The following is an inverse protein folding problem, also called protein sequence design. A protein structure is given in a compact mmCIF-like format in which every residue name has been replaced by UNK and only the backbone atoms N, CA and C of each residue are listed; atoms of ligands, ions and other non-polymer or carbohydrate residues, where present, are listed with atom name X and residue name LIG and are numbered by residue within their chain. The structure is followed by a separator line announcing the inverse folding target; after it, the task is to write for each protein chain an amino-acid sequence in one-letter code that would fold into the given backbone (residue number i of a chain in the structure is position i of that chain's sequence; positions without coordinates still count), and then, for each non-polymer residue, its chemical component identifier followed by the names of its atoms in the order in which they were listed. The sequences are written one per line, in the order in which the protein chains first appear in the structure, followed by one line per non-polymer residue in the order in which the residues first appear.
data_IF_039642945555
#
_entry.id   IF_039642945555
#
_cell.length_a   1.000
_cell.length_b   1.000
_cell.length_c   1.000
_cell.angle_alpha   90.00
_cell.angle_beta   90.00
_cell.angle_gamma   90.00
#
_symmetry.space_group_name_H-M   'P 1'
#
loop_
_entity.id
_entity.type
_entity.pdbx_description
1 polymer ?
#
# COMPACT_ATOMS: atom_id res chain seq x y z
N UNK A 1 17.34 5.80 -11.34
CA UNK A 1 18.17 5.60 -10.48
C UNK A 1 18.19 6.69 -8.96
N UNK A 2 17.64 6.17 -7.91
CA UNK A 2 17.54 6.80 -6.44
C UNK A 2 18.52 7.83 -5.80
N UNK A 3 19.77 7.03 -6.18
CA UNK A 3 20.84 8.01 -5.99
C UNK A 3 21.46 8.55 -6.24
N UNK A 4 20.97 9.25 -8.07
CA UNK A 4 21.70 10.46 -8.97
C UNK A 4 20.77 11.35 -8.84
N UNK A 5 18.63 10.76 -8.32
CA UNK A 5 18.02 11.78 -7.97
C UNK A 5 18.22 12.81 -7.03
N UNK A 6 19.00 12.14 -5.80
CA UNK A 6 18.81 12.91 -4.34
C UNK A 6 20.04 14.06 -4.79
N UNK A 7 19.47 15.62 -4.08
CA UNK A 7 20.32 16.84 -4.13
C UNK A 7 20.42 17.03 -3.07
N UNK A 8 21.34 18.15 -2.63
CA UNK A 8 22.05 18.97 -1.40
C UNK A 8 20.78 19.37 -0.87
N UNK A 9 19.01 19.84 -1.69
CA UNK A 9 18.10 20.47 -0.73
C UNK A 9 17.31 19.02 -0.89
N UNK A 10 17.53 17.71 -0.82
CA UNK A 10 16.81 16.84 -0.56
C UNK A 10 16.21 16.70 0.89
N UNK A 11 15.15 16.29 1.37
CA UNK A 11 15.03 16.02 3.12
C UNK A 11 14.03 14.86 3.02
N UNK A 12 13.59 14.44 1.89
CA UNK A 12 12.68 13.31 2.60
C UNK A 12 12.85 12.23 1.66
N UNK A 13 12.82 10.72 1.52
CA UNK A 13 12.45 9.12 0.52
C UNK A 13 11.23 9.31 1.32
N UNK A 14 10.42 9.65 -0.23
CA UNK A 14 9.08 8.95 0.02
C UNK A 14 8.65 7.97 -1.14
N UNK A 15 7.71 6.76 -0.56
CA UNK A 15 7.32 5.77 -1.78
C UNK A 15 6.29 5.48 -0.90
N UNK A 16 5.72 4.98 -2.04
CA UNK A 16 4.72 3.69 -1.51
C UNK A 16 4.93 2.14 -2.08
N UNK A 17 4.89 1.26 -1.26
CA UNK A 17 4.79 -0.37 -1.64
C UNK A 17 4.02 -1.27 -0.62
N UNK A 18 3.01 -1.90 -1.25
CA UNK A 18 3.03 -2.25 -3.06
C UNK A 18 2.60 -1.34 -4.11
N UNK A 19 3.33 -0.55 -4.93
CA UNK A 19 2.72 0.81 -5.91
C UNK A 19 1.45 0.55 -6.27
N UNK A 20 0.67 1.93 -6.59
CA UNK A 20 -0.64 1.74 -7.55
C UNK A 20 -0.30 3.00 -8.63
N UNK A 21 -0.74 1.70 -10.06
CA UNK A 21 -1.21 0.84 -9.75
C UNK A 21 -0.58 -0.39 -10.30
N UNK A 22 0.70 -0.15 -10.43
CA UNK A 22 1.39 -1.15 -10.74
C UNK A 22 2.02 -2.68 -9.63
N UNK A 23 1.48 -2.15 -8.57
CA UNK A 23 2.11 -3.40 -7.63
C UNK A 23 3.38 -3.81 -7.40
N UNK A 24 4.17 -3.12 -8.31
CA UNK A 24 5.38 -2.92 -7.59
C UNK A 24 5.84 -2.91 -6.06
N UNK A 25 7.08 -4.16 -5.88
CA UNK A 25 7.64 -4.09 -4.56
C UNK A 25 8.95 -3.25 -4.53
N UNK A 26 9.02 -1.99 -3.56
CA UNK A 26 10.10 -1.55 -3.75
C UNK A 26 10.76 -2.36 -2.27
N UNK A 27 12.12 -2.86 -2.10
CA UNK A 27 12.63 -3.32 -0.99
C UNK A 27 12.81 -1.96 0.33
N UNK A 28 12.33 -1.88 1.17
CA UNK A 28 12.26 -1.32 2.08
C UNK A 28 13.11 -1.15 3.39
N UNK A 29 14.27 -2.29 3.29
CA UNK A 29 15.76 -2.00 4.08
C UNK A 29 16.35 -1.85 2.86
N UNK A 30 16.40 -1.67 1.68
CA UNK A 30 17.37 -1.11 0.74
C UNK A 30 17.14 0.38 1.15
N UNK A 31 15.84 0.68 0.85
CA UNK A 31 15.20 1.90 1.05
C UNK A 31 15.77 3.05 2.39
N UNK A 32 15.63 1.92 3.61
CA UNK A 32 15.84 2.92 4.80
C UNK A 32 17.29 3.60 5.11
N UNK A 33 18.29 1.91 4.22
CA UNK A 33 19.51 2.34 4.33
C UNK A 33 20.14 3.61 3.45
N UNK A 34 19.29 3.63 2.36
CA UNK A 34 19.47 4.81 0.98
C UNK A 34 19.27 6.24 2.03
N UNK A 35 18.05 6.24 2.70
CA UNK A 35 17.71 7.14 3.30
C UNK A 35 18.24 7.73 4.78
N UNK A 36 18.78 6.70 5.05
CA UNK A 36 19.87 6.94 6.55
C UNK A 36 21.55 7.41 6.01
N UNK A 37 22.05 6.78 4.90
CA UNK A 37 23.09 7.38 4.20
C UNK A 37 23.48 8.81 4.04
N UNK A 38 21.91 9.63 3.74
CA UNK A 38 21.91 10.66 3.12
C UNK A 38 20.83 11.52 4.16
N UNK A 39 21.09 11.45 5.63
CA UNK A 39 20.29 12.03 6.56
C UNK A 39 18.78 12.07 5.85
N UNK A 40 18.23 11.41 5.08
CA UNK A 40 16.68 12.10 4.89
C UNK A 40 16.44 10.93 5.33
N UNK A 41 14.62 11.96 6.26
CA UNK A 41 13.41 11.03 6.28
C UNK A 41 12.91 9.92 5.47
N UNK A 42 13.10 9.27 6.10
CA UNK A 42 12.05 7.94 5.91
C UNK A 42 10.30 7.39 5.92
N UNK A 43 9.64 7.88 4.42
CA UNK A 43 8.43 8.00 4.99
C UNK A 43 7.55 6.98 3.73
N UNK A 44 6.78 6.25 4.23
CA UNK A 44 6.65 5.08 3.63
C UNK A 44 4.75 5.40 3.64
N UNK A 45 4.19 5.26 2.15
CA UNK A 45 2.89 4.91 2.08
C UNK A 45 2.46 3.60 1.96
N UNK A 46 1.73 2.87 3.14
CA UNK A 46 1.65 1.31 3.65
C UNK A 46 -0.09 1.43 3.01
N UNK A 47 -0.66 2.01 2.63
CA UNK A 47 -2.23 1.70 2.71
C UNK A 47 -2.46 0.57 1.81
N UNK A 48 -1.71 -0.63 1.12
CA UNK A 48 -2.43 -1.52 0.55
C UNK A 48 -2.04 -2.72 1.30
N UNK A 49 -0.84 -2.60 2.05
CA UNK A 49 -0.49 -3.60 2.57
C UNK A 49 -1.06 -4.05 3.98
N UNK A 50 -1.54 -2.33 4.75
CA UNK A 50 -1.56 -2.34 5.82
C UNK A 50 -0.54 -2.77 6.70
N UNK A 51 -0.63 -2.24 8.25
CA UNK A 51 -0.11 -2.24 9.40
C UNK A 51 -0.02 -4.03 9.38
N UNK A 52 -0.88 -4.70 9.60
CA UNK A 52 -0.71 -5.96 9.04
C UNK A 52 -0.12 -6.76 8.61
N UNK A 53 -0.01 -6.43 7.18
CA UNK A 53 0.89 -7.32 6.24
C UNK A 53 1.82 -6.63 6.06
N UNK A 54 2.44 -5.54 6.43
CA UNK A 54 3.67 -5.10 6.50
C UNK A 54 4.04 -3.94 7.49
N UNK A 55 5.31 -3.93 7.78
CA UNK A 55 5.27 -2.72 9.08
C UNK A 55 6.95 -2.45 8.82
N UNK A 56 7.14 -1.26 7.78
CA UNK A 56 7.82 -0.13 7.23
C UNK A 56 9.31 0.41 8.74
N UNK A 57 8.22 0.77 9.70
CA UNK A 57 9.23 1.40 10.97
C UNK A 57 10.27 0.22 11.45
N UNK A 58 10.50 -1.38 11.07
CA UNK A 58 10.51 -2.06 11.23
C UNK A 58 12.29 -2.33 10.57
N UNK A 59 12.35 -1.36 9.16
CA UNK A 59 13.04 -1.30 8.07
C UNK A 59 13.48 0.16 7.87
N UNK A 60 13.00 1.11 8.95
CA UNK A 60 13.94 2.39 9.31
C UNK A 60 13.24 3.39 8.83
N UNK A 61 11.92 3.41 8.24
CA UNK A 61 11.11 4.30 8.27
C UNK A 61 10.42 4.94 9.66
N UNK A 62 10.83 6.73 9.11
CA UNK A 62 10.84 7.71 10.40
C UNK A 62 9.36 8.06 10.94
N UNK A 63 8.38 8.09 9.47
CA UNK A 63 6.90 8.18 9.65
C UNK A 63 6.37 6.72 8.40
N UNK A 64 5.52 6.22 8.66
CA UNK A 64 3.97 5.35 7.82
C UNK A 64 2.94 6.28 8.07
N UNK A 65 2.16 5.79 6.58
CA UNK A 65 0.98 6.74 6.70
C UNK A 65 -0.34 5.41 5.91
N UNK A 66 -0.86 5.66 6.31
CA UNK A 66 -1.89 4.60 5.58
C UNK A 66 -3.36 5.47 5.52
N UNK A 67 -3.72 5.41 4.09
CA UNK A 67 -5.53 5.89 4.35
C UNK A 67 -6.48 4.64 4.88
N UNK A 68 -6.76 5.39 5.81
CA UNK A 68 -7.88 4.63 7.05
C UNK A 68 -9.28 4.55 5.96
N UNK A 69 -9.46 5.16 4.71
CA UNK A 69 -10.91 5.09 4.13
C UNK A 69 -10.73 3.89 3.71
N UNK A 70 -9.13 2.93 2.97
CA UNK A 70 -8.76 2.28 2.73
C UNK A 70 -9.38 0.63 3.39
N UNK A 71 -8.41 -0.56 3.79
CA UNK A 71 -8.60 -1.56 4.24
C UNK A 71 -8.31 -1.28 5.62
N UNK A 72 -8.27 0.29 6.59
CA UNK A 72 -8.61 0.28 8.07
C UNK A 72 -10.12 0.18 8.24
N UNK A 73 -10.71 1.17 7.32
CA UNK A 73 -11.89 0.70 7.60
C UNK A 73 -13.16 -0.40 6.93
N UNK A 74 -12.32 -0.40 5.86
CA UNK A 74 -12.45 -1.67 5.00
C UNK A 74 -14.31 -1.63 4.79
N UNK A 75 -15.47 -0.71 4.79
CA UNK A 75 -16.67 -1.28 4.22
C UNK A 75 -17.10 0.20 3.01
N UNK A 76 -16.06 1.82 3.60
CA UNK A 76 -16.61 2.01 2.61
C UNK A 76 -17.55 3.16 3.75
N UNK A 77 -16.92 3.79 4.76
CA UNK A 77 -17.88 4.34 5.90
C UNK A 77 -17.44 5.53 6.14
N UNK A 78 -16.13 6.11 6.18
CA UNK A 78 -15.14 7.01 6.81
C UNK A 78 -13.99 7.16 5.69
N UNK A 79 -13.74 8.54 5.43
CA UNK A 79 -13.43 9.15 4.96
C UNK A 79 -12.22 9.49 6.13
N UNK A 80 -10.86 8.95 5.85
CA UNK A 80 -9.89 9.43 7.16
C UNK A 80 -7.94 8.94 6.95
N UNK A 81 -7.42 9.18 7.34
CA UNK A 81 -6.17 8.71 7.68
C UNK A 81 -5.62 8.80 8.64
N UNK A 82 -4.20 8.10 8.91
CA UNK A 82 -3.23 7.82 10.23
C UNK A 82 -2.01 8.38 9.75
N UNK A 83 -1.49 8.85 10.77
CA UNK A 83 0.26 8.84 10.48
C UNK A 83 0.69 8.24 11.61
N UNK A 84 1.76 7.39 11.84
CA UNK A 84 2.49 6.98 13.10
C UNK A 84 4.12 6.83 12.55
N UNK A 85 4.76 6.95 13.19
CA UNK A 85 6.20 7.17 13.69
C UNK A 85 6.90 7.58 14.95
N UNK A 86 8.30 8.35 14.59
CA UNK A 86 8.58 8.76 15.69
C UNK A 86 7.89 10.02 16.39
N UNK A 87 7.97 10.16 17.97
CA UNK A 87 7.26 10.94 18.62
C UNK A 87 7.64 12.35 18.40
N UNK A 88 8.87 12.90 18.23
CA UNK A 88 9.50 14.58 18.15
C UNK A 88 8.29 14.70 16.57
N UNK A 89 8.28 13.64 15.35
CA UNK A 89 7.77 14.18 13.99
C UNK A 89 6.02 14.30 14.06
N UNK A 90 5.64 13.28 14.98
CA UNK A 90 4.07 13.14 15.09
C UNK A 90 4.16 14.45 16.34
N UNK A 91 4.26 15.02 16.88
CA UNK A 91 4.32 16.44 17.43
C UNK A 91 4.19 17.20 16.61
N UNK A 92 5.34 17.86 15.64
CA UNK A 92 5.33 18.63 14.53
C UNK A 92 3.89 18.80 13.89
N UNK A 93 3.74 17.28 13.34
CA UNK A 93 2.55 16.85 12.40
C UNK A 93 1.17 17.71 13.29
N UNK A 94 0.97 17.13 14.43
CA UNK A 94 -0.31 17.48 15.31
C UNK A 94 -0.28 19.10 15.62
N UNK A 95 0.87 19.46 15.77
CA UNK A 95 0.98 20.98 15.68
C UNK A 95 0.60 21.65 14.73
N UNK A 96 1.39 21.42 13.64
CA UNK A 96 0.04 21.83 12.31
C UNK A 96 -0.89 21.86 11.73
N UNK A 97 -1.78 20.42 12.14
CA UNK A 97 -2.77 19.61 11.83
C UNK A 97 -3.87 20.60 13.02
N UNK A 98 -3.43 20.63 14.40
CA UNK A 98 -3.90 21.97 15.24
C UNK A 98 -4.40 23.12 14.68
N UNK A 99 -3.62 23.66 14.11
CA UNK A 99 -3.63 25.26 13.27
C UNK A 99 -3.88 25.47 12.36
N UNK A 100 -3.79 24.02 11.14
CA UNK A 100 -4.61 24.25 10.05
C UNK A 100 -6.64 23.61 10.03
N UNK A 101 -6.59 23.28 10.97
CA UNK A 101 -8.15 22.47 11.13
C UNK A 101 -8.91 21.16 10.78
N UNK A 102 -7.31 20.60 10.03
CA UNK A 102 -8.09 18.80 9.67
C UNK A 102 -8.02 18.57 11.27
N UNK A 103 -9.59 17.86 11.35
CA UNK A 103 -9.54 16.99 12.36
C UNK A 103 -10.49 15.64 11.94
N UNK A 104 -10.49 14.55 12.40
CA UNK A 104 -11.18 13.23 12.23
C UNK A 104 -12.25 13.46 13.25
N UNK A 105 -13.17 13.60 13.00
CA UNK A 105 -14.43 13.29 13.82
C UNK A 105 -14.40 12.21 14.87
N UNK A 106 -15.28 12.39 16.13
CA UNK A 106 -15.29 11.58 17.60
C UNK A 106 -15.73 9.91 16.84
N UNK A 107 -17.09 10.45 15.82
CA UNK A 107 -17.77 9.35 15.43
C UNK A 107 -16.78 8.39 14.49
N UNK A 108 -16.07 8.82 13.47
CA UNK A 108 -15.46 8.13 12.52
C UNK A 108 -14.10 7.37 12.79
N UNK A 109 -13.48 8.21 14.30
CA UNK A 109 -12.63 7.75 15.03
C UNK A 109 -12.78 6.40 15.65
N UNK A 110 -14.11 6.60 16.30
CA UNK A 110 -14.78 5.27 17.29
C UNK A 110 -14.88 3.96 16.16
N UNK A 111 -15.38 4.50 14.92
CA UNK A 111 -15.72 3.26 13.78
C UNK A 111 -14.21 3.20 13.00
N UNK A 112 -13.67 3.82 12.93
CA UNK A 112 -12.38 3.33 12.67
C UNK A 112 -11.17 2.22 13.56
N UNK A 113 -11.47 2.54 15.06
CA UNK A 113 -10.94 2.07 15.86
C UNK A 113 -12.23 0.82 16.16
N UNK A 114 -13.48 0.32 15.67
CA UNK A 114 -14.01 -0.93 15.31
C UNK A 114 -13.58 -1.64 14.07
N UNK A 115 -13.37 -0.86 13.39
CA UNK A 115 -12.67 -1.52 12.28
C UNK A 115 -11.61 -2.10 12.57
N UNK A 116 -10.20 -1.43 13.02
CA UNK A 116 -9.30 -2.39 13.22
C UNK A 116 -9.37 -3.57 14.36
N UNK A 117 -10.53 -3.88 14.76
CA UNK A 117 -10.87 -4.97 15.66
C UNK A 117 -10.62 -6.56 14.71
N UNK A 118 -11.32 -6.26 13.13
CA UNK A 118 -11.28 -7.28 12.37
C UNK A 118 -10.43 -6.91 10.96
N UNK A 119 -9.46 -6.08 11.16
CA UNK A 119 -8.46 -5.77 10.12
C UNK A 119 -7.50 -7.25 9.75
N UNK A 120 -7.07 -8.18 11.03
CA UNK A 120 -6.41 -9.34 10.91
C UNK A 120 -6.97 -10.62 9.83
N UNK A 121 -8.16 -10.75 10.49
CA UNK A 121 -8.93 -11.47 9.57
C UNK A 121 -9.12 -11.11 8.32
N UNK A 122 -9.70 -10.13 8.00
CA UNK A 122 -10.15 -9.30 6.98
C UNK A 122 -9.24 -9.19 5.93
N UNK A 123 -7.89 -9.09 5.97
CA UNK A 123 -6.70 -9.00 5.12
C UNK A 123 -5.87 -10.37 5.27
N UNK A 124 -6.50 -11.40 5.63
CA UNK A 124 -6.31 -12.87 5.55
C UNK A 124 -6.91 -13.49 4.67
N UNK A 125 -8.37 -12.97 4.37
CA UNK A 125 -9.32 -13.08 4.08
C UNK A 125 -9.27 -12.61 2.18
N UNK A 126 -8.67 -11.26 2.05
CA UNK A 126 -8.41 -10.93 1.16
C UNK A 126 -7.22 -11.28 0.24
N UNK A 127 -6.04 -12.03 1.02
CA UNK A 127 -5.09 -12.19 0.37
C UNK A 127 -5.39 -13.68 0.21
N UNK A 128 -5.81 -14.49 0.57
CA UNK A 128 -6.46 -15.82 0.30
C UNK A 128 -7.35 -15.58 -1.07
N UNK A 129 -8.15 -14.76 -1.23
CA UNK A 129 -8.99 -14.75 -2.79
C UNK A 129 -8.30 -14.04 -4.02
N UNK A 130 -6.89 -13.20 -3.17
CA UNK A 130 -6.50 -12.44 -4.25
C UNK A 130 -5.22 -13.83 -4.36
N UNK A 131 -4.49 -14.43 -4.39
CA UNK A 131 -4.23 -15.37 -4.90
C UNK A 131 -4.40 -16.02 -5.72
N UNK A 132 -5.78 -16.94 -5.41
CA UNK A 132 -6.59 -17.79 -6.38
C UNK A 132 -6.59 -16.78 -7.63
N UNK A 133 -7.23 -15.51 -7.44
CA UNK A 133 -7.70 -14.95 -8.31
C UNK A 133 -6.49 -14.33 -9.40
N UNK A 134 -5.61 -14.07 -8.89
CA UNK A 134 -4.16 -14.01 -9.76
C UNK A 134 -4.01 -15.12 -10.55
N UNK A 135 -3.29 -16.54 -9.31
CA UNK A 135 -3.26 -17.33 -10.27
C UNK A 135 -4.03 -18.35 -11.22
N UNK A 136 -5.62 -18.10 -11.41
CA UNK A 136 -6.13 -18.00 -12.36
C UNK A 136 -6.54 -17.00 -13.47
N UNK A 137 -6.23 -15.89 -13.29
CA UNK A 137 -5.77 -14.96 -14.10
C UNK A 137 -4.71 -15.36 -15.46
N UNK A 138 -3.36 -15.98 -14.60
CA UNK A 138 -2.18 -16.32 -15.30
C UNK A 138 -2.33 -16.92 -16.24
N UNK A 139 -3.57 -18.14 -16.01
CA UNK A 139 -3.82 -19.09 -16.68
C UNK A 139 -4.55 -18.95 -17.71
N UNK A 140 -4.96 -17.75 -17.84
CA UNK A 140 -6.18 -17.14 -18.92
C UNK A 140 -5.41 -16.77 -20.03
N UNK A 141 -5.48 -17.42 -20.98
CA UNK A 141 -5.07 -17.07 -22.90
C UNK A 141 -5.12 -15.94 -22.84
N UNK A 142 -6.42 -14.88 -22.57
CA UNK A 142 -6.77 -13.59 -22.88
C UNK A 142 -5.65 -12.41 -22.08
N UNK A 143 -5.11 -13.19 -21.02
CA UNK A 143 -4.25 -12.11 -20.02
C UNK A 143 -2.94 -11.95 -20.70
N UNK A 144 -2.40 -11.41 -20.85
CA UNK A 144 -0.76 -10.76 -20.68
C UNK A 144 -0.07 -10.92 -19.68
N UNK A 145 -0.41 -10.36 -18.61
CA UNK A 145 0.68 -10.64 -17.38
C UNK A 145 -0.38 -10.30 -16.36
N UNK A 146 0.21 -10.97 -14.79
CA UNK A 146 -0.25 -10.44 -13.89
C UNK A 146 0.29 -10.02 -13.10
N UNK A 147 0.55 -8.77 -12.38
CA UNK A 147 0.90 -8.79 -10.92
C UNK A 147 0.60 -8.87 -9.76
N UNK A 148 1.05 -9.81 -8.73
CA UNK A 148 0.63 -9.72 -7.87
C UNK A 148 1.57 -10.20 -6.46
N UNK A 149 1.72 -9.38 -5.35
CA UNK A 149 2.94 -9.45 -4.63
C UNK A 149 3.75 -11.09 -4.20
N UNK A 150 2.87 -11.80 -3.96
CA UNK A 150 2.91 -13.29 -4.16
C UNK A 150 3.07 -14.34 -5.05
N UNK A 151 2.98 -13.65 -6.22
CA UNK A 151 2.76 -14.85 -7.33
C UNK A 151 4.13 -15.21 -7.47
N UNK A 152 4.46 -16.60 -7.98
CA UNK A 152 6.17 -16.34 -7.81
C UNK A 152 6.77 -15.87 -9.39
N UNK A 153 5.59 -15.60 -10.52
CA UNK A 153 5.96 -14.48 -11.63
C UNK A 153 6.39 -13.41 -11.47
N UNK A 154 6.06 -12.42 -10.10
CA UNK A 154 6.09 -11.54 -10.05
C UNK A 154 7.78 -10.98 -9.85
N UNK A 155 8.08 -9.76 -10.30
CA UNK A 155 9.50 -9.30 -10.33
C UNK A 155 9.71 -9.42 -9.21
N UNK A 156 9.26 -8.99 -8.37
CA UNK A 156 10.21 -8.36 -6.95
C UNK A 156 9.31 -9.56 -6.12
N UNK A 157 9.28 -11.03 -6.29
CA UNK A 157 8.53 -11.91 -5.97
C UNK A 157 9.24 -12.42 -4.32
N UNK A 158 10.55 -12.31 -4.14
CA UNK A 158 11.57 -12.39 -2.92
C UNK A 158 11.58 -11.09 -2.09
N UNK A 159 11.57 -10.08 -2.66
CA UNK A 159 11.25 -9.05 -1.88
C UNK A 159 9.80 -8.66 -0.96
N UNK A 160 9.09 -9.37 -1.74
CA UNK A 160 7.42 -9.21 -1.42
C UNK A 160 7.22 -10.21 0.02
N UNK A 161 7.74 -11.87 -0.50
CA UNK A 161 8.32 -12.60 0.81
C UNK A 161 9.08 -12.26 2.15
N UNK A 162 9.78 -11.65 1.50
CA UNK A 162 11.18 -10.86 2.82
C UNK A 162 10.17 -10.11 3.77
N UNK A 163 9.48 -9.22 2.96
CA UNK A 163 8.90 -7.70 4.21
C UNK A 163 7.42 -8.12 4.08
N UNK A 164 6.35 -8.62 3.33
CA UNK A 164 5.16 -8.82 3.76
C UNK A 164 4.84 -10.15 4.32
N UNK A 165 3.64 -9.97 4.90
CA UNK A 165 2.98 -11.43 5.71
C UNK A 165 2.71 -11.95 4.55
N UNK A 166 1.72 -11.28 3.74
CA UNK A 166 0.81 -11.90 3.23
C UNK A 166 0.84 -11.13 1.47
N UNK A 167 0.18 -11.27 0.73
CA UNK A 167 0.35 -10.31 -0.66
C UNK A 167 -1.16 -9.51 -0.96
N UNK A 168 -1.92 -9.43 0.06
CA UNK A 168 -2.95 -8.43 0.24
C UNK A 168 -3.88 -8.80 -1.14
N UNK A 169 -5.12 -7.57 -0.86
CA UNK A 169 -6.05 -7.58 -1.38
C UNK A 169 -6.58 -7.00 -3.12
N UNK A 170 -5.49 -6.76 -3.45
CA UNK A 170 -4.48 -6.25 -4.68
C UNK A 170 -4.18 -6.71 -5.31
N UNK A 171 -4.69 -6.65 -6.99
CA UNK A 171 -3.78 -7.15 -8.13
C UNK A 171 -3.78 -6.77 -9.19
N UNK A 172 -2.69 -6.36 -10.59
CA UNK A 172 -3.02 -5.72 -11.35
C UNK A 172 -2.85 -6.75 -12.86
N UNK A 173 -3.73 -6.48 -13.60
CA UNK A 173 -3.53 -7.74 -14.78
C UNK A 173 -3.70 -6.30 -16.39
N UNK A 174 -2.79 -7.17 -17.18
CA UNK A 174 -2.81 -6.39 -19.10
C UNK A 174 -3.85 -7.47 -19.65
N UNK A 175 -4.82 -6.96 -20.25
CA UNK A 175 -5.60 -7.70 -21.30
C UNK A 175 -5.15 -7.59 -22.73
N UNK A 176 -4.99 -8.75 -23.44
CA UNK A 176 -4.28 -9.03 -24.77
C UNK A 176 -5.53 -7.98 -25.23
N UNK A 177 -4.96 -7.66 -26.64
CA UNK A 177 -6.03 -6.53 -27.71
C UNK A 177 -6.25 -4.97 -27.19
N UNK A 178 -5.43 -4.87 -26.10
CA UNK A 178 -5.41 -3.15 -25.73
C UNK A 178 -6.97 -2.77 -25.12
N UNK A 179 -6.59 -1.32 -25.59
CA UNK A 179 -7.54 -0.42 -25.11
C UNK A 179 -9.27 -0.59 -25.49
N UNK A 180 -9.43 -1.33 -25.97
CA UNK A 180 -10.99 -1.44 -26.70
C UNK A 180 -11.11 -2.67 -25.83
N UNK A 181 -10.44 -3.90 -25.74
CA UNK A 181 -10.37 -5.12 -24.95
C UNK A 181 -10.77 -4.88 -23.57
N UNK A 182 -10.31 -3.69 -23.40
CA UNK A 182 -9.93 -3.17 -21.55
C UNK A 182 -11.42 -3.07 -21.41
N UNK A 183 -11.83 -1.80 -22.20
CA UNK A 183 -12.96 -0.85 -22.62
C UNK A 183 -14.67 -2.21 -22.71
N UNK A 184 -14.27 -3.16 -23.82
CA UNK A 184 -15.36 -4.68 -23.33
C UNK A 184 -15.71 -5.15 -22.50
N UNK A 185 -14.21 -5.88 -21.51
CA UNK A 185 -14.15 -6.20 -19.90
C UNK A 185 -14.92 -5.17 -19.30
N UNK A 186 -14.71 -4.24 -19.14
CA UNK A 186 -15.23 -3.23 -17.96
C UNK A 186 -17.06 -3.39 -18.29
N UNK A 187 -17.27 -2.72 -19.67
CA UNK A 187 -18.57 -2.86 -19.84
C UNK A 187 -19.40 -4.29 -19.88
N UNK A 188 -18.81 -5.42 -19.82
CA UNK A 188 -19.50 -6.86 -19.49
C UNK A 188 -19.10 -7.07 -17.76
N UNK A 189 -18.93 -6.37 -17.12
CA UNK A 189 -18.97 -6.68 -15.69
C UNK A 189 -20.01 -6.74 -14.88
N UNK A 190 -20.70 -7.56 -13.95
CA UNK A 190 -21.92 -7.74 -14.25
C UNK A 190 -22.10 -7.78 -12.44
N UNK A 191 -21.19 -7.72 -11.86
CA UNK A 191 -21.32 -7.99 -10.24
C UNK A 191 -20.24 -6.94 -9.47
N UNK A 192 -19.29 -6.22 -10.63
CA UNK A 192 -18.52 -5.44 -10.42
C UNK A 192 -19.05 -3.83 -10.54
N UNK A 193 -19.15 -3.00 -9.67
CA UNK A 193 -19.65 -1.23 -10.25
C UNK A 193 -18.80 -0.34 -10.23
#
# INVERSE_FOLDING_TARGET
NWHKSIQENTKILFLETPTNPGMDIIDLEWAGKLAKENNLLFFVDNCFATPYLQQPIKYGADLVMHSATKYIDGQGRVLGGVIVGRQSLIDEIQFFARHTGPALSAFDAWVLSKSLETLSIRMERHSDNAIKVAEWLEQNSNIEWVKYPFLPSHPQYEIGKKQMKLGGGMLSFELKGGLNKGREFLDNLKMLS
#
